data_IF_425023902658
#
_entry.id   IF_425023902658
#
_cell.length_a   1.000
_cell.length_b   1.000
_cell.length_c   1.000
_cell.angle_alpha   90.00
_cell.angle_beta   90.00
_cell.angle_gamma   90.00
#
_symmetry.space_group_name_H-M   'P 1'
#
loop_
_entity.id
_entity.type
_entity.pdbx_description
1 polymer ?
#
# COMPACT_ATOMS: atom_id res chain seq x y z
N UNK A 1 -15.37 15.73 5.44
CA UNK A 1 -15.16 15.07 4.20
C UNK A 1 -13.88 14.02 4.60
N UNK A 2 -14.17 12.72 4.91
CA UNK A 2 -12.72 11.80 5.12
C UNK A 2 -12.94 11.17 3.74
N UNK A 3 -11.98 11.50 3.34
CA UNK A 3 -11.26 10.98 2.34
C UNK A 3 -10.18 10.25 2.55
N UNK A 4 -10.48 9.18 1.99
CA UNK A 4 -9.62 7.66 2.54
C UNK A 4 -8.65 7.70 0.89
N UNK A 5 -7.30 7.61 1.21
CA UNK A 5 -6.75 6.96 0.07
C UNK A 5 -6.30 6.35 -0.64
N UNK A 6 -6.31 5.80 -1.68
CA UNK A 6 -6.22 4.44 -2.16
C UNK A 6 -5.31 4.55 -3.02
N UNK A 7 -4.81 3.02 -3.64
CA UNK A 7 -4.56 2.67 -4.99
C UNK A 7 -5.21 1.89 -6.15
N UNK A 8 -5.88 1.98 -7.10
CA UNK A 8 -6.47 1.34 -8.44
C UNK A 8 -5.53 0.91 -9.39
N UNK A 9 -6.33 -0.49 -10.11
CA UNK A 9 -5.90 -0.57 -11.55
C UNK A 9 -5.64 0.57 -12.62
N UNK A 10 -5.02 0.90 -12.83
CA UNK A 10 -5.25 1.53 -14.34
C UNK A 10 -6.24 1.45 -15.63
N UNK A 11 -6.13 0.06 -15.74
CA UNK A 11 -6.80 -0.72 -16.67
C UNK A 11 -8.74 -0.91 -15.80
N UNK A 12 -8.87 0.23 -15.41
CA UNK A 12 -10.57 0.05 -14.59
C UNK A 12 -11.09 0.65 -16.16
N UNK A 13 -12.41 -0.55 -16.34
CA UNK A 13 -13.29 -1.51 -15.32
C UNK A 13 -12.28 -3.04 -15.82
N UNK A 14 -11.56 -3.25 -16.61
CA UNK A 14 -10.96 -4.45 -16.58
C UNK A 14 -10.25 -5.20 -15.22
N UNK A 15 -10.09 -4.25 -14.86
CA UNK A 15 -9.43 -4.50 -13.40
C UNK A 15 -10.13 -3.54 -12.39
N UNK A 16 -10.90 -3.97 -11.39
CA UNK A 16 -11.48 -3.73 -10.56
C UNK A 16 -10.43 -3.74 -9.02
N UNK A 17 -9.61 -3.94 -9.06
CA UNK A 17 -8.77 -4.32 -7.50
C UNK A 17 -8.05 -2.96 -7.33
N UNK A 18 -8.49 -2.57 -6.15
CA UNK A 18 -8.37 -1.39 -5.30
C UNK A 18 -7.69 -1.67 -3.54
N UNK A 19 -6.93 -0.75 -3.17
CA UNK A 19 -6.22 -1.11 -2.52
C UNK A 19 -5.89 0.06 -1.61
N UNK A 20 -6.72 -0.27 0.04
CA UNK A 20 -6.68 1.38 1.02
C UNK A 20 -4.89 1.72 1.17
N UNK A 21 -4.93 3.29 1.26
CA UNK A 21 -3.57 3.73 1.53
C UNK A 21 -3.55 4.58 2.37
N UNK A 22 -2.76 4.41 3.53
CA UNK A 22 -2.36 4.95 5.06
C UNK A 22 -3.11 6.58 4.27
N UNK A 23 -3.82 7.20 5.27
CA UNK A 23 -3.82 8.61 4.74
C UNK A 23 -2.81 9.64 5.48
N UNK A 24 -1.97 9.05 5.98
CA UNK A 24 -0.84 10.46 6.40
C UNK A 24 0.49 9.78 5.75
N UNK A 25 1.68 10.44 5.41
CA UNK A 25 2.86 10.10 4.93
C UNK A 25 2.83 10.14 3.61
N UNK A 26 4.03 10.47 2.60
CA UNK A 26 4.59 10.36 1.53
C UNK A 26 4.80 8.93 0.75
N UNK A 27 3.86 8.74 -0.34
CA UNK A 27 3.66 7.24 -0.46
C UNK A 27 4.79 6.93 -1.71
N UNK A 28 5.67 5.91 -1.86
CA UNK A 28 6.63 6.04 -2.93
C UNK A 28 6.29 4.30 -2.91
N UNK A 29 6.20 3.98 -4.26
CA UNK A 29 6.78 2.78 -4.59
C UNK A 29 8.07 2.26 -4.76
N UNK A 30 7.89 1.10 -3.68
CA UNK A 30 8.74 0.16 -3.86
C UNK A 30 9.25 -0.70 -5.14
N UNK A 31 10.40 -1.39 -5.89
CA UNK A 31 11.17 -2.31 -6.53
C UNK A 31 10.83 -4.02 -5.46
N UNK A 32 10.18 -3.57 -4.45
CA UNK A 32 10.09 -4.92 -3.90
C UNK A 32 9.04 -5.79 -3.67
N UNK A 33 8.82 -7.08 -3.98
CA UNK A 33 7.93 -7.71 -3.85
C UNK A 33 7.65 -8.32 -2.67
N UNK A 34 6.36 -8.68 -2.23
CA UNK A 34 5.78 -9.27 -0.67
C UNK A 34 6.31 -10.60 -1.04
N UNK A 35 7.43 -11.19 0.04
CA UNK A 35 7.44 -12.72 -0.30
C UNK A 35 6.47 -13.72 0.15
N UNK A 36 5.63 -13.17 0.52
CA UNK A 36 4.23 -14.25 1.40
C UNK A 36 3.19 -13.89 -0.10
N UNK A 37 2.73 -13.52 -0.47
CA UNK A 37 1.92 -13.14 -1.75
C UNK A 37 1.88 -12.44 -3.40
N UNK A 38 3.27 -12.28 -3.34
CA UNK A 38 3.92 -11.91 -4.68
C UNK A 38 3.60 -10.38 -4.92
N UNK A 39 2.78 -9.25 -4.22
CA UNK A 39 2.51 -8.45 -4.42
C UNK A 39 3.34 -7.56 -4.05
N UNK A 40 3.73 -5.75 -5.01
CA UNK A 40 4.27 -4.99 -5.02
C UNK A 40 4.12 -4.44 -3.41
N UNK A 41 5.48 -3.79 -2.75
CA UNK A 41 4.87 -3.66 -1.65
C UNK A 41 5.20 -1.93 -1.96
N UNK A 42 5.11 -0.80 -1.04
CA UNK A 42 4.86 0.53 -0.78
C UNK A 42 6.30 0.77 -0.44
N UNK A 43 6.64 2.09 0.17
CA UNK A 43 7.25 2.88 1.06
C UNK A 43 6.55 4.25 1.64
N UNK A 44 6.60 4.00 2.65
CA UNK A 44 6.05 5.10 3.73
C UNK A 44 6.51 6.23 4.37
N UNK A 45 6.81 7.18 3.79
CA UNK A 45 7.76 8.57 4.81
C UNK A 45 7.10 9.41 5.41
N UNK A 46 7.16 9.31 6.82
CA UNK A 46 6.18 10.37 7.73
C UNK A 46 7.18 11.35 8.38
N UNK A 47 7.08 12.36 8.31
CA UNK A 47 7.44 13.44 8.71
C UNK A 47 7.96 13.48 10.50
N UNK A 48 7.29 12.49 11.52
CA UNK A 48 7.31 12.74 12.12
C UNK A 48 7.27 11.23 13.12
N UNK A 49 7.54 10.55 12.52
CA UNK A 49 7.27 8.92 12.49
C UNK A 49 8.60 7.69 11.76
N UNK A 50 8.50 7.03 12.44
CA UNK A 50 9.57 6.22 11.84
C UNK A 50 9.06 5.60 10.76
N UNK A 51 9.61 5.28 8.80
CA UNK A 51 9.40 5.40 7.93
C UNK A 51 8.85 3.63 8.18
N UNK A 52 8.29 3.20 6.93
CA UNK A 52 8.09 1.90 7.43
C UNK A 52 7.88 1.60 5.73
N UNK A 53 7.41 -0.01 5.09
CA UNK A 53 7.92 -0.25 4.16
C UNK A 53 6.11 -1.59 4.56
N UNK A 54 5.27 -1.34 3.72
CA UNK A 54 4.12 -2.27 3.85
C UNK A 54 3.26 -3.09 2.32
N UNK A 55 3.08 -3.99 2.60
CA UNK A 55 2.54 -4.78 1.69
C UNK A 55 1.44 -3.73 1.05
N UNK A 56 1.11 -3.63 -0.28
CA UNK A 56 -0.22 -3.16 -0.63
C UNK A 56 -1.73 -3.51 -0.09
N UNK A 57 -1.63 -5.06 0.03
CA UNK A 57 -3.02 -5.70 -0.02
C UNK A 57 -3.39 -6.09 1.45
N UNK A 58 -4.32 -5.78 2.09
CA UNK A 58 -4.62 -5.64 3.36
C UNK A 58 -4.76 -7.08 3.49
N UNK A 59 -4.84 -8.09 3.07
CA UNK A 59 -5.88 -9.54 3.29
C UNK A 59 -4.11 -10.23 3.34
N UNK A 60 -2.85 -9.47 3.04
CA UNK A 60 -1.60 -10.26 2.94
C UNK A 60 -1.37 -10.77 4.60
N UNK A 61 -0.66 -11.51 5.21
CA UNK A 61 -0.38 -12.08 6.35
C UNK A 61 0.72 -11.09 6.67
N UNK A 62 1.66 -10.53 6.27
CA UNK A 62 2.59 -10.35 6.16
C UNK A 62 2.34 -8.49 6.59
N UNK A 63 1.15 -8.48 6.67
CA UNK A 63 0.67 -6.69 7.10
C UNK A 63 0.16 -6.94 8.73
N UNK A 64 0.31 -8.15 9.49
CA UNK A 64 0.19 -8.19 10.94
C UNK A 64 0.98 -7.69 11.66
N UNK A 65 1.92 -7.38 11.36
CA UNK A 65 3.23 -6.58 11.80
C UNK A 65 3.03 -5.38 11.95
N UNK A 66 2.44 -4.40 11.62
CA UNK A 66 2.41 -3.01 11.78
C UNK A 66 1.75 -2.26 12.78
#
# INVERSE_FOLDING_TARGET
MYGSRFVGCTNYPDCENTYPLPNNGTINSSDKECETCGKPMIFVERKNNKDYSMCIDPDCASKDDW
#
